data_IF_245287308807
#
_entry.id   IF_245287308807
#
_cell.length_a   1.000
_cell.length_b   1.000
_cell.length_c   1.000
_cell.angle_alpha   90.00
_cell.angle_beta   90.00
_cell.angle_gamma   90.00
#
_symmetry.space_group_name_H-M   'P 1'
#
loop_
_entity.id
_entity.type
_entity.pdbx_description
1 polymer ?
#
# COMPACT_ATOMS: atom_id res chain seq x y z
N UNK A 1 -7.14 -35.01 -13.99
CA UNK A 1 -5.91 -34.37 -12.81
C UNK A 1 -6.42 -32.98 -13.27
N UNK A 2 -6.73 -31.61 -12.89
CA UNK A 2 -6.36 -30.19 -12.97
C UNK A 2 -4.92 -30.03 -12.90
N UNK A 3 -4.41 -29.60 -13.72
CA UNK A 3 -2.89 -28.86 -13.32
C UNK A 3 -2.97 -27.97 -12.36
N UNK A 4 -2.18 -27.59 -11.11
CA UNK A 4 -2.28 -26.35 -10.22
C UNK A 4 -1.76 -25.07 -11.15
N UNK A 5 -1.71 -25.22 -12.70
CA UNK A 5 -1.69 -24.11 -13.73
C UNK A 5 -2.91 -24.04 -13.93
N UNK A 6 -4.34 -24.61 -13.87
CA UNK A 6 -5.48 -23.94 -14.16
C UNK A 6 -5.93 -23.36 -13.43
N UNK A 7 -5.81 -23.93 -12.27
CA UNK A 7 -6.15 -23.14 -10.75
C UNK A 7 -5.99 -21.71 -10.82
N UNK A 8 -4.49 -21.87 -11.19
CA UNK A 8 -4.04 -19.90 -11.71
C UNK A 8 -4.60 -19.65 -12.50
N UNK A 9 -5.05 -20.38 -13.40
CA UNK A 9 -4.98 -20.03 -14.91
C UNK A 9 -6.30 -19.35 -15.09
N UNK A 10 -7.27 -19.53 -14.03
CA UNK A 10 -8.73 -18.93 -14.04
C UNK A 10 -8.59 -17.79 -13.88
N UNK A 11 -9.29 -16.86 -14.68
CA UNK A 11 -9.55 -15.42 -14.41
C UNK A 11 -10.92 -15.16 -13.61
N UNK A 12 -11.68 -16.44 -12.82
CA UNK A 12 -12.60 -16.34 -12.25
C UNK A 12 -11.92 -15.43 -10.64
N UNK A 13 -12.69 -14.30 -10.19
CA UNK A 13 -12.94 -13.75 -8.84
C UNK A 13 -13.55 -14.44 -7.95
N UNK A 14 -13.03 -14.99 -6.97
CA UNK A 14 -13.69 -16.16 -5.94
C UNK A 14 -14.57 -15.62 -5.12
N UNK A 15 -13.92 -13.77 -5.27
CA UNK A 15 -15.15 -12.67 -4.08
C UNK A 15 -16.31 -12.04 -5.45
N UNK A 16 -17.21 -10.94 -4.66
CA UNK A 16 -17.43 -10.02 -5.82
C UNK A 16 -17.11 -8.73 -5.82
N UNK A 17 -17.25 -8.42 -6.84
CA UNK A 17 -16.45 -6.96 -7.42
C UNK A 17 -16.61 -5.89 -6.27
N UNK A 18 -17.71 -5.45 -5.72
CA UNK A 18 -17.99 -5.38 -4.40
C UNK A 18 -16.76 -4.86 -3.24
N UNK A 19 -16.79 -6.68 -2.79
CA UNK A 19 -15.97 -7.12 -1.70
C UNK A 19 -14.10 -6.84 -2.37
N UNK A 20 -14.13 -6.92 -3.41
CA UNK A 20 -12.80 -6.40 -3.96
C UNK A 20 -12.81 -5.51 -4.36
N UNK A 21 -13.55 -4.28 -4.34
CA UNK A 21 -13.70 -2.85 -4.21
C UNK A 21 -13.39 -2.64 -2.88
N UNK A 22 -13.77 -2.81 -1.63
CA UNK A 22 -13.55 -2.38 -0.86
C UNK A 22 -12.45 -2.88 0.04
N UNK A 23 -11.81 -4.59 -0.07
CA UNK A 23 -10.83 -4.38 0.02
C UNK A 23 -9.63 -3.59 -0.43
N UNK A 24 -9.55 -3.56 -1.66
CA UNK A 24 -8.55 -2.70 -2.34
C UNK A 24 -8.70 -0.53 -1.61
N UNK A 25 -9.54 -0.50 -1.68
CA UNK A 25 -9.57 0.42 -0.67
C UNK A 25 -9.20 0.48 0.72
N UNK A 26 -9.36 -0.56 1.44
CA UNK A 26 -9.26 -0.44 2.31
C UNK A 26 -8.08 0.09 2.76
N UNK A 27 -8.28 0.59 4.26
CA UNK A 27 -6.15 1.26 5.23
C UNK A 27 -5.81 -0.38 5.87
N UNK A 28 -4.69 -0.54 5.72
CA UNK A 28 -3.70 -1.52 6.26
C UNK A 28 -4.21 -2.14 7.39
N UNK A 29 -4.90 -1.36 8.22
CA UNK A 29 -5.77 -2.24 9.56
C UNK A 29 -6.99 -2.10 9.10
N UNK A 30 -7.73 -1.96 8.02
CA UNK A 30 -8.96 -2.49 7.84
C UNK A 30 -9.27 -3.97 6.98
N UNK A 31 -8.21 -4.25 5.96
CA UNK A 31 -7.63 -4.83 5.65
C UNK A 31 -7.87 -6.20 5.85
N UNK A 32 -7.10 -7.00 7.53
CA UNK A 32 -7.22 -8.32 7.39
C UNK A 32 -8.52 -8.31 8.28
N UNK A 33 -9.19 -7.88 8.61
CA UNK A 33 -10.79 -7.93 8.73
C UNK A 33 -11.58 -8.35 7.84
N UNK A 34 -11.34 -7.88 6.77
CA UNK A 34 -11.86 -7.63 5.30
C UNK A 34 -11.70 -9.32 4.72
N UNK A 35 -10.17 -9.52 5.07
CA UNK A 35 -9.93 -10.57 4.71
C UNK A 35 -10.26 -12.33 5.59
N UNK A 36 -10.13 -11.57 6.94
CA UNK A 36 -10.66 -13.05 7.68
C UNK A 36 -12.20 -13.15 7.17
N UNK A 37 -12.99 -12.19 7.24
CA UNK A 37 -14.32 -13.15 6.48
C UNK A 37 -14.54 -14.22 5.52
N UNK A 38 -13.44 -14.16 4.43
CA UNK A 38 -13.23 -15.10 3.31
C UNK A 38 -12.68 -16.59 3.80
N UNK A 39 -13.25 -17.40 2.99
CA UNK A 39 -12.02 -18.67 3.31
C UNK A 39 -10.86 -18.56 3.35
N UNK A 40 -10.07 -19.55 3.92
CA UNK A 40 -8.56 -19.83 3.73
C UNK A 40 -8.42 -20.35 2.37
N UNK A 41 -9.45 -21.00 1.36
CA UNK A 41 -9.02 -21.46 0.13
C UNK A 41 -9.15 -20.44 -1.10
N UNK A 42 -10.41 -19.49 -0.61
CA UNK A 42 -10.68 -18.12 -1.48
C UNK A 42 -9.52 -17.51 -1.40
N UNK A 43 -9.05 -17.06 0.22
CA UNK A 43 -8.42 -16.22 0.05
C UNK A 43 -6.81 -16.31 -0.99
N UNK A 44 -6.60 -17.88 -0.86
CA UNK A 44 -5.21 -18.35 -1.05
C UNK A 44 -5.45 -17.83 -3.10
N UNK A 45 -6.66 -18.24 -3.75
CA UNK A 45 -6.97 -17.83 -4.74
C UNK A 45 -6.97 -16.54 -5.65
N UNK A 46 -8.16 -15.96 -4.25
CA UNK A 46 -7.96 -14.47 -4.15
C UNK A 46 -6.43 -13.51 -4.01
N UNK A 47 -5.32 -13.92 -3.40
CA UNK A 47 -4.04 -13.37 -3.69
C UNK A 47 -3.17 -13.69 -5.04
N UNK A 48 -3.34 -15.36 -5.37
CA UNK A 48 -2.79 -15.24 -7.08
C UNK A 48 -3.52 -14.36 -8.21
N UNK A 49 -4.88 -14.60 -8.09
CA UNK A 49 -5.37 -13.70 -9.15
C UNK A 49 -5.41 -12.25 -9.25
N UNK A 50 -5.07 -11.47 -7.78
CA UNK A 50 -4.84 -10.15 -7.38
C UNK A 50 -3.18 -10.02 -8.17
N UNK A 51 -2.31 -10.73 -7.86
CA UNK A 51 -0.90 -10.96 -8.28
C UNK A 51 -0.85 -10.58 -9.51
N UNK A 52 -1.61 -11.30 -10.41
CA UNK A 52 -1.55 -11.38 -12.44
C UNK A 52 -1.47 -9.63 -12.61
N UNK A 53 -2.41 -8.74 -11.38
CA UNK A 53 -2.67 -7.76 -12.13
C UNK A 53 -1.85 -6.84 -11.17
N UNK A 54 -1.36 -5.96 -12.30
CA UNK A 54 -0.19 -5.04 -11.91
C UNK A 54 -0.87 -3.95 -10.81
N UNK A 55 -1.96 -3.54 -10.92
CA UNK A 55 -2.27 -2.61 -9.87
C UNK A 55 -3.17 -3.19 -8.76
N UNK A 56 -3.41 -4.34 -9.05
CA UNK A 56 -3.83 -4.91 -7.42
C UNK A 56 -2.86 -5.62 -6.76
N UNK A 57 -1.52 -5.81 -7.08
CA UNK A 57 -0.15 -6.46 -7.18
C UNK A 57 0.10 -5.83 -5.49
N UNK A 58 0.25 -4.64 -4.85
CA UNK A 58 0.33 -4.60 -3.41
C UNK A 58 -1.03 -5.55 -2.80
N UNK A 59 -2.08 -5.43 -2.91
CA UNK A 59 -3.07 -5.82 -2.24
C UNK A 59 -2.71 -7.77 -2.08
N UNK A 60 -2.14 -8.04 -3.80
CA UNK A 60 -1.94 -9.63 -3.40
C UNK A 60 -1.07 -10.06 -2.25
N UNK A 61 -0.02 -8.81 -2.18
CA UNK A 61 0.68 -9.32 -1.14
C UNK A 61 0.74 -9.64 0.23
N UNK A 62 -0.50 -8.24 0.22
CA UNK A 62 -0.92 -7.73 1.92
C UNK A 62 -1.72 -9.38 1.91
N UNK A 63 -2.62 -9.71 1.53
CA UNK A 63 -3.51 -10.61 1.52
C UNK A 63 -2.52 -11.97 1.73
N UNK A 64 -2.00 -12.34 1.01
CA UNK A 64 -0.60 -13.34 0.80
C UNK A 64 -0.05 -13.16 2.43
N UNK A 65 0.02 -12.57 3.60
CA UNK A 65 0.95 -12.33 4.17
C UNK A 65 -0.20 -12.74 5.71
N UNK A 66 -1.68 -13.36 4.98
CA UNK A 66 -2.68 -13.65 5.68
C UNK A 66 -2.32 -15.28 5.69
N UNK A 67 -2.31 -15.31 4.68
CA UNK A 67 -2.13 -16.72 4.05
C UNK A 67 -1.63 -18.09 4.33
N UNK A 68 -1.77 -19.25 4.28
CA UNK A 68 -0.72 -19.99 5.11
C UNK A 68 -0.01 -20.16 3.60
N UNK A 69 1.54 -20.96 3.24
CA UNK A 69 1.94 -21.38 2.83
C UNK A 69 1.56 -22.49 1.67
N UNK A 70 1.15 -23.50 2.30
CA UNK A 70 0.26 -24.44 1.64
C UNK A 70 -0.82 -24.13 0.95
N UNK A 71 -1.34 -23.32 1.38
CA UNK A 71 -2.86 -22.74 0.73
C UNK A 71 -2.58 -22.16 -0.66
N UNK A 72 -1.59 -21.62 -0.68
CA UNK A 72 -0.94 -20.75 -1.60
C UNK A 72 0.08 -21.32 -2.77
N UNK A 73 0.60 -22.38 -2.54
CA UNK A 73 1.69 -23.37 -3.40
C UNK A 73 0.39 -24.40 -3.62
N UNK A 74 -0.42 -25.19 -2.85
CA UNK A 74 -1.62 -26.64 -3.47
C UNK A 74 -1.96 -24.86 -4.70
N UNK A 75 -2.43 -24.29 -4.25
CA UNK A 75 -3.88 -23.54 -5.81
C UNK A 75 -2.88 -22.64 -6.32
N UNK A 76 -1.56 -22.44 -6.45
CA UNK A 76 -0.34 -21.81 -7.65
C UNK A 76 1.08 -21.96 -7.75
N UNK A 77 0.89 -23.37 -7.02
CA UNK A 77 2.23 -24.07 -6.95
C UNK A 77 3.53 -22.76 -6.81
N UNK A 78 4.55 -23.26 -7.81
CA UNK A 78 5.73 -22.08 -7.85
C UNK A 78 5.34 -20.63 -7.57
N UNK A 79 4.64 -20.24 -8.26
CA UNK A 79 4.13 -18.49 -7.96
C UNK A 79 3.35 -18.13 -6.58
N UNK A 80 2.69 -19.33 -5.99
CA UNK A 80 2.49 -19.57 -4.46
C UNK A 80 3.53 -19.45 -3.71
N UNK A 81 4.44 -20.07 -3.94
CA UNK A 81 5.61 -19.82 -3.33
C UNK A 81 6.28 -18.61 -2.99
N UNK A 82 6.30 -18.38 -4.24
CA UNK A 82 7.23 -16.95 -4.48
C UNK A 82 6.34 -15.79 -3.65
N UNK A 83 4.79 -15.93 -4.06
CA UNK A 83 4.53 -14.85 -3.55
C UNK A 83 4.30 -14.65 -2.08
N UNK A 84 3.89 -16.16 -1.26
CA UNK A 84 4.26 -16.46 0.22
C UNK A 84 5.75 -15.84 0.97
N UNK A 85 6.65 -15.92 0.06
CA UNK A 85 8.17 -15.66 0.13
C UNK A 85 8.24 -13.56 0.12
N UNK A 86 7.54 -13.03 -0.77
CA UNK A 86 7.48 -11.81 -1.09
C UNK A 86 6.27 -10.95 0.01
N UNK A 87 5.27 -11.80 0.24
CA UNK A 87 4.44 -11.30 1.76
C UNK A 87 5.33 -11.23 3.08
N UNK A 88 6.36 -12.05 2.69
CA UNK A 88 7.30 -12.12 4.51
C UNK A 88 7.85 -11.27 4.60
N UNK A 89 8.83 -10.93 3.30
CA UNK A 89 9.59 -9.21 3.10
C UNK A 89 8.75 -8.39 2.86
N UNK A 90 8.07 -7.97 3.06
CA UNK A 90 7.09 -6.76 3.09
C UNK A 90 6.59 -7.04 4.98
N UNK A 91 6.56 -8.03 5.26
CA UNK A 91 6.63 -7.75 7.13
C UNK A 91 7.87 -7.31 7.89
N UNK A 92 8.99 -7.88 6.98
CA UNK A 92 9.99 -8.01 7.74
C UNK A 92 10.54 -6.09 7.27
N UNK A 93 10.35 -5.43 6.04
CA UNK A 93 10.32 -4.38 5.61
C UNK A 93 9.47 -3.02 6.77
N UNK A 94 8.52 -3.50 7.02
CA UNK A 94 7.66 -2.96 7.95
C UNK A 94 7.64 -2.73 9.39
N UNK A 95 8.35 -3.55 9.57
CA UNK A 95 8.95 -3.81 11.21
C UNK A 95 9.92 -2.47 11.58
N UNK A 96 9.96 -1.77 12.51
CA UNK A 96 10.73 -0.96 12.72
C UNK A 96 12.22 -1.85 12.61
N UNK A 97 13.80 -1.82 11.91
CA UNK A 97 14.33 -2.34 12.51
C UNK A 97 14.88 -1.35 13.33
N UNK A 98 15.64 -1.78 14.61
CA UNK A 98 16.52 -1.64 15.24
C UNK A 98 17.62 -1.65 15.14
N UNK A 99 17.93 -1.09 13.69
CA UNK A 99 19.03 -1.48 13.45
C UNK A 99 19.71 -0.34 12.93
N UNK A 100 20.98 -0.33 13.70
CA UNK A 100 22.24 0.72 14.09
C UNK A 100 22.14 2.35 14.43
N UNK A 101 22.75 3.01 15.07
CA UNK A 101 23.30 3.90 15.73
C UNK A 101 23.27 5.03 15.01
N UNK A 102 21.82 5.60 14.04
CA UNK A 102 22.04 7.10 13.42
C UNK A 102 22.51 8.49 15.21
N UNK A 103 23.14 8.84 14.74
CA UNK A 103 23.68 10.05 15.26
C UNK A 103 22.66 10.70 15.39
N UNK A 104 22.01 11.14 16.83
CA UNK A 104 21.39 12.02 16.91
C UNK A 104 21.45 13.33 15.90
N UNK A 105 20.14 14.15 14.96
CA UNK A 105 20.11 15.01 13.92
C UNK A 105 20.12 16.10 15.56
N UNK A 106 20.98 16.76 15.70
CA UNK A 106 20.86 18.07 16.37
C UNK A 106 20.36 19.35 15.88
N UNK A 107 19.03 19.57 16.28
CA UNK A 107 18.40 20.85 15.51
C UNK A 107 19.17 21.86 16.21
N UNK A 108 19.41 23.12 15.36
CA UNK A 108 20.58 24.25 15.94
C UNK A 108 19.35 25.07 16.69
N UNK A 109 19.50 25.12 17.68
CA UNK A 109 18.77 25.78 18.58
C UNK A 109 19.09 26.89 18.40
N UNK A 110 19.73 28.00 17.18
CA UNK A 110 20.00 29.65 17.11
C UNK A 110 19.01 29.94 17.00
N UNK A 111 17.99 31.18 18.06
CA UNK A 111 17.15 31.77 17.67
C UNK A 111 16.91 33.18 16.39
N UNK A 112 16.62 33.08 15.52
CA UNK A 112 16.62 33.47 14.60
C UNK A 112 16.57 35.14 15.10
N UNK A 113 17.74 35.91 14.63
CA UNK A 113 17.96 37.16 14.61
C UNK A 113 16.67 37.97 14.41
N UNK A 114 15.85 38.69 15.26
CA UNK A 114 14.25 39.42 14.91
C UNK A 114 14.59 40.43 13.88
N UNK A 115 13.99 40.11 13.13
CA UNK A 115 13.41 41.28 11.78
C UNK A 115 13.06 42.45 11.72
N UNK A 116 14.13 43.20 11.51
CA UNK A 116 13.44 44.73 12.09
C UNK A 116 12.19 45.12 11.35
N UNK A 117 11.08 45.82 11.96
CA UNK A 117 9.81 46.42 11.28
C UNK A 117 10.21 46.78 9.93
N UNK A 118 9.42 46.58 9.35
CA UNK A 118 9.34 47.43 7.48
C UNK A 118 8.24 48.05 8.09
N UNK A 119 8.64 49.66 7.73
CA UNK A 119 7.49 50.99 7.49
C UNK A 119 6.50 51.01 6.54
N UNK A 120 5.26 50.24 6.74
CA UNK A 120 4.50 50.69 5.92
C UNK A 120 3.88 52.23 5.36
N UNK A 121 4.38 52.88 4.31
CA UNK A 121 3.56 54.20 3.94
C UNK A 121 3.31 53.67 2.88
N UNK A 122 1.90 53.18 2.79
CA UNK A 122 1.02 53.37 1.79
C UNK A 122 0.49 54.75 1.45
N UNK A 123 0.73 54.62 0.06
CA UNK A 123 0.34 55.83 -0.61
C UNK A 123 -0.79 55.61 -1.61
N UNK A 124 -1.94 55.82 -1.61
CA UNK A 124 -3.09 55.02 -2.49
C UNK A 124 -3.55 56.61 -3.23
N UNK A 125 -2.80 56.60 -4.81
CA UNK A 125 -3.49 57.94 -5.71
C UNK A 125 -3.88 56.54 -6.85
N UNK A 126 -4.96 56.15 -6.87
CA UNK A 126 -5.79 55.68 -7.86
C UNK A 126 -6.56 57.10 -8.57
N UNK A 127 -6.01 57.43 -9.87
CA UNK A 127 -6.98 58.23 -10.53
C UNK A 127 -6.70 58.09 -12.27
N UNK A 128 -7.26 56.88 -13.33
CA UNK A 128 -8.17 56.52 -14.05
C UNK A 128 -7.21 57.92 -14.98
N UNK A 129 -7.00 57.55 -16.32
CA UNK A 129 -7.31 57.77 -17.74
C UNK A 129 -6.70 57.26 -18.96
N UNK A 130 -7.37 56.17 -19.79
CA UNK A 130 -7.02 56.31 -20.80
C UNK A 130 -7.88 57.34 -21.86
N UNK A 131 -7.81 57.76 -22.98
CA UNK A 131 -7.26 56.84 -24.42
C UNK A 131 -6.35 57.87 -24.97
N UNK A 132 -6.00 58.11 -26.25
CA UNK A 132 -6.20 57.00 -27.47
C UNK A 132 -5.41 56.92 -28.70
#
# INVERSE_FOLDING_TARGET
MFSSRDAFESDFCPVRDELLGEMYRASESGLPRLVESVSPDARAKLALFCYRRSHLHSLAVAIAGSCSERDLIENGGRVGSTLYALSRERVAKSSPSLSGGRKPITLSTKPLSVLAPLDDELDDEISEAVPA
#
